data_IF_730744187316
#
_entry.id   IF_730744187316
#
_cell.length_a   1.000
_cell.length_b   1.000
_cell.length_c   1.000
_cell.angle_alpha   90.00
_cell.angle_beta   90.00
_cell.angle_gamma   90.00
#
_symmetry.space_group_name_H-M   'P 1'
#
loop_
_entity.id
_entity.type
_entity.pdbx_description
1 polymer ?
#
# COMPACT_ATOMS: atom_id res chain seq x y z
N UNK A 1 -17.00 -48.82 -6.63
CA UNK A 1 -16.96 -47.85 -7.45
C UNK A 1 -16.36 -46.75 -6.87
N UNK A 2 -15.85 -46.43 -5.48
CA UNK A 2 -15.11 -45.15 -5.17
C UNK A 2 -13.95 -45.08 -5.14
N UNK A 3 -13.28 -46.57 -5.25
CA UNK A 3 -11.90 -46.56 -5.44
C UNK A 3 -10.91 -46.02 -6.74
N UNK A 4 -11.64 -46.10 -7.81
CA UNK A 4 -11.64 -46.30 -9.07
C UNK A 4 -10.99 -44.15 -9.26
N UNK A 5 -12.10 -43.80 -8.69
CA UNK A 5 -11.88 -42.08 -9.27
C UNK A 5 -10.58 -41.29 -8.33
N UNK A 6 -10.39 -42.06 -7.46
CA UNK A 6 -8.90 -41.38 -6.16
C UNK A 6 -7.84 -42.04 -7.11
N UNK A 7 -7.10 -43.29 -7.83
CA UNK A 7 -6.37 -43.54 -8.74
C UNK A 7 -6.16 -42.66 -9.59
N UNK A 8 -7.26 -42.54 -10.55
CA UNK A 8 -7.27 -41.59 -11.37
C UNK A 8 -6.67 -39.65 -11.06
N UNK A 9 -7.14 -39.32 -10.12
CA UNK A 9 -6.38 -38.27 -9.37
C UNK A 9 -5.01 -38.12 -9.08
N UNK A 10 -4.43 -39.58 -8.62
CA UNK A 10 -3.32 -39.09 -8.11
C UNK A 10 -2.58 -39.51 -9.62
N UNK A 11 -2.88 -40.32 -10.67
CA UNK A 11 -1.85 -40.32 -12.08
C UNK A 11 -1.97 -39.01 -12.47
N UNK A 12 -3.05 -38.26 -12.43
CA UNK A 12 -2.99 -37.36 -13.29
C UNK A 12 -1.98 -36.41 -12.89
N UNK A 13 -2.06 -36.33 -11.39
CA UNK A 13 -0.98 -35.16 -10.84
C UNK A 13 0.01 -36.00 -10.78
N UNK A 14 0.23 -36.83 -10.97
CA UNK A 14 1.75 -37.71 -10.71
C UNK A 14 2.14 -37.48 -12.56
N UNK A 15 1.32 -37.45 -13.19
CA UNK A 15 2.31 -36.87 -14.31
C UNK A 15 1.97 -35.52 -14.97
N UNK A 16 1.40 -34.86 -14.11
CA UNK A 16 1.36 -32.99 -14.39
C UNK A 16 3.05 -32.85 -13.47
N UNK A 17 3.55 -33.65 -12.70
CA UNK A 17 4.52 -33.56 -12.05
C UNK A 17 5.97 -33.83 -12.50
N UNK A 18 5.88 -34.51 -13.46
CA UNK A 18 6.51 -35.22 -14.64
C UNK A 18 6.47 -34.72 -15.63
N UNK A 19 5.70 -33.76 -16.02
CA UNK A 19 5.59 -33.12 -17.37
C UNK A 19 6.30 -31.62 -16.91
N UNK A 20 6.40 -31.41 -16.13
CA UNK A 20 7.34 -29.91 -14.66
C UNK A 20 8.38 -30.31 -14.71
N UNK A 21 9.14 -31.32 -14.81
CA UNK A 21 10.75 -31.98 -14.44
C UNK A 21 11.29 -31.84 -16.45
N UNK A 22 10.56 -31.94 -17.67
CA UNK A 22 11.42 -32.09 -18.88
C UNK A 22 10.62 -30.41 -19.21
N UNK A 23 11.86 -29.89 -19.42
CA UNK A 23 11.69 -28.64 -20.23
C UNK A 23 11.09 -27.17 -19.49
N UNK A 24 12.18 -26.16 -19.45
CA UNK A 24 11.93 -24.49 -18.87
C UNK A 24 11.14 -24.78 -17.95
N UNK A 25 12.50 -24.23 -16.93
CA UNK A 25 11.85 -23.74 -14.91
C UNK A 25 11.15 -22.73 -15.30
N UNK A 26 9.51 -23.06 -15.14
CA UNK A 26 8.54 -22.43 -15.35
C UNK A 26 8.77 -21.64 -13.56
N UNK A 27 8.85 -20.57 -13.62
CA UNK A 27 9.21 -20.33 -12.28
C UNK A 27 7.84 -20.88 -11.37
N UNK A 28 7.95 -20.90 -9.87
CA UNK A 28 7.05 -20.99 -8.94
C UNK A 28 5.95 -20.24 -9.54
N UNK A 29 6.26 -18.48 -9.34
CA UNK A 29 5.00 -17.65 -9.76
C UNK A 29 4.03 -17.68 -11.11
N UNK A 30 4.65 -18.11 -12.08
CA UNK A 30 4.10 -18.19 -13.25
C UNK A 30 2.82 -19.58 -12.92
N UNK A 31 3.25 -21.11 -12.06
CA UNK A 31 1.82 -21.92 -12.15
C UNK A 31 1.17 -21.25 -10.98
N UNK A 32 1.35 -20.64 -9.85
CA UNK A 32 0.52 -19.67 -9.01
C UNK A 32 -0.13 -18.58 -9.78
N UNK A 33 -0.06 -17.90 -10.60
CA UNK A 33 -0.59 -16.97 -11.75
C UNK A 33 -1.74 -17.80 -12.14
N UNK A 34 -1.74 -18.87 -13.42
CA UNK A 34 -2.30 -19.90 -13.80
C UNK A 34 -3.63 -20.62 -13.17
N UNK A 35 -2.87 -21.02 -11.89
CA UNK A 35 -4.39 -21.77 -10.94
C UNK A 35 -5.20 -20.18 -10.33
N UNK A 36 -4.76 -19.18 -9.70
CA UNK A 36 -5.50 -17.94 -9.85
C UNK A 36 -6.07 -17.23 -11.00
N UNK A 37 -7.01 -17.87 -11.17
CA UNK A 37 -8.20 -17.40 -12.64
C UNK A 37 -7.80 -15.64 -12.40
N UNK A 38 -7.78 -15.24 -13.25
CA UNK A 38 -7.58 -13.71 -13.77
C UNK A 38 -9.25 -12.95 -12.94
N UNK A 39 -8.52 -13.05 -11.93
CA UNK A 39 -9.99 -11.86 -10.61
C UNK A 39 -10.33 -10.45 -11.65
N UNK A 40 -11.22 -10.41 -12.15
CA UNK A 40 -11.81 -9.04 -12.73
C UNK A 40 -11.44 -7.64 -12.10
N UNK A 41 -10.44 -6.88 -12.95
CA UNK A 41 -10.34 -5.37 -12.10
C UNK A 41 -10.87 -5.16 -11.20
N UNK A 42 -11.94 -4.82 -10.82
CA UNK A 42 -12.86 -4.58 -9.88
C UNK A 42 -12.65 -5.17 -8.37
N UNK A 43 -12.65 -6.50 -8.70
CA UNK A 43 -12.29 -7.31 -7.65
C UNK A 43 -10.77 -6.97 -6.78
N UNK A 44 -9.65 -6.75 -7.92
CA UNK A 44 -8.58 -6.44 -7.33
C UNK A 44 -8.31 -5.26 -6.61
N UNK A 45 -8.89 -4.15 -7.06
CA UNK A 45 -9.25 -3.13 -6.32
C UNK A 45 -9.57 -2.69 -5.24
N UNK A 46 -10.72 -3.89 -5.49
CA UNK A 46 -11.58 -3.96 -4.06
C UNK A 46 -10.48 -4.34 -2.51
N UNK A 47 -9.66 -5.56 -2.68
CA UNK A 47 -9.09 -6.55 -2.29
C UNK A 47 -7.83 -5.97 -1.75
N UNK A 48 -7.47 -4.74 -3.01
CA UNK A 48 -6.13 -4.38 -2.38
C UNK A 48 -6.74 -2.53 -1.54
N UNK A 49 -8.17 -2.31 -1.45
CA UNK A 49 -8.54 -0.88 -0.21
C UNK A 49 -9.07 -2.20 1.20
N UNK A 50 -9.58 -2.84 0.78
CA UNK A 50 -9.64 -3.79 2.33
C UNK A 50 -8.02 -4.24 2.96
N UNK A 51 -7.35 -4.43 2.15
CA UNK A 51 -6.16 -5.05 2.51
C UNK A 51 -5.22 -3.59 3.16
N UNK A 52 -5.24 -2.54 2.41
CA UNK A 52 -4.91 -1.42 2.83
C UNK A 52 -5.57 -0.77 4.25
N UNK A 53 -6.87 -0.78 4.51
CA UNK A 53 -7.91 -0.25 5.57
C UNK A 53 -7.29 -1.58 6.54
N UNK A 54 -7.29 -2.27 6.41
CA UNK A 54 -6.59 -3.60 7.21
C UNK A 54 -5.46 -3.56 7.97
N UNK A 55 -4.62 -3.28 6.83
CA UNK A 55 -2.89 -2.66 7.62
C UNK A 55 -3.01 -1.41 8.47
N UNK A 56 -3.97 -0.23 7.98
CA UNK A 56 -3.98 0.63 9.03
C UNK A 56 -5.01 0.87 10.19
N UNK A 57 -5.02 -0.29 10.45
CA UNK A 57 -5.84 -0.30 11.57
C UNK A 57 -7.13 -0.05 11.49
N UNK A 58 -7.59 0.16 10.12
CA UNK A 58 -9.36 1.11 10.10
C UNK A 58 -10.25 0.36 9.28
N UNK A 59 -10.00 -1.08 9.75
CA UNK A 59 -11.47 -2.06 9.18
C UNK A 59 -12.51 -1.59 9.23
N UNK A 60 -12.94 -0.99 10.06
CA UNK A 60 -14.22 -0.45 10.01
C UNK A 60 -14.70 0.58 9.68
N UNK A 61 -14.06 1.52 8.90
CA UNK A 61 -14.13 2.92 8.37
C UNK A 61 -14.55 2.36 6.65
N UNK A 62 -14.73 1.15 5.90
CA UNK A 62 -14.71 0.66 4.62
C UNK A 62 -16.06 0.96 4.14
N UNK A 63 -17.00 0.79 5.17
CA UNK A 63 -18.59 1.39 5.00
C UNK A 63 -18.42 3.00 5.33
N UNK A 64 -18.18 3.69 6.11
CA UNK A 64 -17.99 5.39 5.63
C UNK A 64 -17.33 5.52 4.54
N UNK A 65 -16.27 5.03 4.23
CA UNK A 65 -15.62 5.48 3.24
C UNK A 65 -16.15 5.12 1.64
N UNK A 66 -17.15 3.77 1.50
CA UNK A 66 -18.08 3.25 0.40
C UNK A 66 -19.10 4.67 0.30
N UNK A 67 -19.65 5.16 1.46
CA UNK A 67 -21.28 6.10 1.77
C UNK A 67 -20.29 7.49 1.30
N UNK A 68 -19.28 7.53 1.39
CA UNK A 68 -18.82 8.89 1.51
C UNK A 68 -18.35 8.96 -0.04
N UNK A 69 -17.98 7.98 -0.64
CA UNK A 69 -17.58 7.80 -2.31
C UNK A 69 -18.80 8.19 -3.00
N UNK A 70 -19.75 7.51 -2.58
CA UNK A 70 -21.32 7.60 -3.42
C UNK A 70 -21.95 8.78 -3.01
N UNK A 71 -21.74 9.49 -1.62
CA UNK A 71 -22.26 10.75 -1.82
C UNK A 71 -21.56 11.93 -2.46
N UNK A 72 -19.93 11.46 -2.66
CA UNK A 72 -19.13 12.70 -3.60
C UNK A 72 -19.47 12.37 -4.76
N UNK A 73 -20.14 11.41 -5.48
CA UNK A 73 -19.94 11.02 -7.16
C UNK A 73 -21.59 11.49 -7.21
N UNK A 74 -22.66 11.57 -5.84
CA UNK A 74 -23.93 12.22 -6.49
C UNK A 74 -23.39 13.83 -6.54
N UNK A 75 -22.99 14.08 -5.52
CA UNK A 75 -22.64 15.81 -5.40
C UNK A 75 -22.06 16.12 -6.50
N UNK A 76 -20.98 15.27 -7.46
CA UNK A 76 -19.88 15.59 -8.58
C UNK A 76 -21.21 15.50 -9.72
N UNK A 77 -22.35 14.42 -9.98
CA UNK A 77 -23.21 14.72 -10.83
C UNK A 77 -23.61 16.09 -10.76
N UNK A 78 -24.65 16.18 -9.73
CA UNK A 78 -24.99 17.91 -9.22
C UNK A 78 -24.23 18.93 -9.27
N UNK A 79 -23.17 19.11 -9.42
CA UNK A 79 -21.90 20.53 -9.66
C UNK A 79 -21.87 19.98 -11.20
N UNK A 80 -22.06 19.12 -12.19
CA UNK A 80 -21.88 19.01 -13.28
C UNK A 80 -23.09 19.09 -13.75
N UNK A 81 -23.93 18.77 -12.91
CA UNK A 81 -25.42 19.32 -14.01
C UNK A 81 -25.50 20.99 -14.24
N UNK A 82 -25.05 21.61 -12.94
CA UNK A 82 -25.40 22.91 -12.46
C UNK A 82 -24.36 23.71 -13.02
N UNK A 83 -23.24 23.45 -12.38
CA UNK A 83 -22.35 24.74 -13.25
C UNK A 83 -21.58 24.52 -14.90
N UNK A 84 -21.56 23.10 -15.02
CA UNK A 84 -20.96 22.99 -16.31
C UNK A 84 -22.27 22.77 -17.72
N UNK A 85 -23.68 22.88 -17.19
CA UNK A 85 -24.49 22.34 -18.26
C UNK A 85 -24.39 21.26 -19.03
N UNK A 86 -23.16 19.83 -18.91
CA UNK A 86 -22.46 19.45 -19.90
C UNK A 86 -23.00 18.11 -19.58
N UNK A 87 -24.23 17.02 -20.54
CA UNK A 87 -24.30 15.86 -19.87
C UNK A 87 -23.00 14.83 -20.37
N UNK A 88 -22.69 15.31 -21.36
CA UNK A 88 -21.46 14.17 -21.28
C UNK A 88 -19.85 14.87 -20.87
N UNK A 89 -20.27 15.21 -19.66
CA UNK A 89 -19.07 15.42 -18.50
C UNK A 89 -19.73 14.79 -17.32
N UNK A 90 -21.24 14.36 -17.47
CA UNK A 90 -21.84 14.16 -15.99
C UNK A 90 -20.69 12.28 -15.55
N UNK A 91 -20.61 11.87 -16.13
CA UNK A 91 -20.05 10.27 -16.20
C UNK A 91 -18.69 10.89 -15.44
N UNK A 92 -18.17 11.81 -15.69
CA UNK A 92 -16.44 12.01 -15.37
C UNK A 92 -16.18 12.74 -14.31
N UNK A 93 -17.31 13.60 -14.06
CA UNK A 93 -17.59 14.51 -12.51
C UNK A 93 -18.02 12.98 -11.66
N UNK A 94 -19.00 12.31 -11.88
CA UNK A 94 -19.50 11.52 -10.98
C UNK A 94 -18.40 10.05 -10.68
N UNK A 95 -17.31 9.84 -11.39
CA UNK A 95 -15.91 9.21 -11.23
C UNK A 95 -15.05 9.71 -10.75
N UNK A 96 -15.21 11.32 -10.80
CA UNK A 96 -14.25 11.99 -9.66
C UNK A 96 -14.18 11.81 -8.37
N UNK A 97 -15.80 12.35 -7.98
CA UNK A 97 -16.42 12.34 -6.82
C UNK A 97 -15.86 10.96 -6.06
N UNK A 98 -16.89 10.14 -7.21
CA UNK A 98 -16.61 8.75 -6.37
C UNK A 98 -14.94 8.50 -5.58
N UNK A 99 -13.86 8.90 -6.86
CA UNK A 99 -12.21 8.41 -6.50
C UNK A 99 -11.61 9.23 -5.59
N UNK A 100 -12.05 10.24 -5.48
CA UNK A 100 -11.29 11.35 -4.44
C UNK A 100 -11.62 10.95 -2.73
N UNK A 101 -12.03 9.59 -2.24
CA UNK A 101 -12.54 9.10 -1.22
C UNK A 101 -11.40 8.08 -1.08
N UNK A 102 -11.38 7.32 -2.33
CA UNK A 102 -10.53 5.93 -2.21
C UNK A 102 -8.87 6.74 -3.04
N UNK A 103 -8.57 7.96 -3.45
CA UNK A 103 -7.48 8.21 -3.58
C UNK A 103 -7.14 8.86 -1.86
N UNK A 104 -7.62 9.64 -1.09
CA UNK A 104 -7.51 9.77 -0.15
C UNK A 104 -7.11 8.50 0.77
N UNK A 105 -7.51 7.46 0.85
CA UNK A 105 -7.28 6.50 1.35
C UNK A 105 -5.81 5.89 1.29
N UNK A 106 -6.00 5.63 0.08
CA UNK A 106 -4.59 4.82 -0.12
C UNK A 106 -3.18 5.86 -0.22
N UNK A 107 -3.71 7.38 0.41
CA UNK A 107 -2.25 7.86 0.09
C UNK A 107 -2.29 8.85 1.74
N UNK A 108 -3.36 7.90 3.03
CA UNK A 108 -3.25 7.94 3.85
C UNK A 108 -2.57 6.81 4.59
N UNK A 109 -2.55 5.74 3.69
CA UNK A 109 -2.32 3.98 4.09
C UNK A 109 -0.52 3.93 3.68
N UNK A 110 -0.36 5.08 2.84
CA UNK A 110 1.16 4.62 2.33
C UNK A 110 1.99 5.69 3.24
N UNK A 111 1.17 7.15 4.14
CA UNK A 111 1.69 7.81 4.85
C UNK A 111 1.60 6.84 6.46
N UNK A 112 0.86 6.05 6.68
CA UNK A 112 0.57 5.24 7.94
C UNK A 112 1.82 4.40 8.06
N UNK A 113 2.10 3.60 6.49
CA UNK A 113 3.20 2.43 6.74
C UNK A 113 4.72 2.97 6.57
N UNK A 114 4.88 4.07 6.00
CA UNK A 114 5.24 4.89 5.59
C UNK A 114 6.26 5.21 7.48
N UNK A 115 5.26 5.79 8.46
CA UNK A 115 5.59 5.75 9.40
C UNK A 115 6.26 4.85 10.38
N UNK A 116 5.13 3.54 10.13
CA UNK A 116 5.93 2.54 11.13
C UNK A 116 7.12 2.24 10.60
N UNK A 117 7.69 2.17 9.23
CA UNK A 117 8.80 1.93 8.88
C UNK A 117 9.53 2.65 9.65
N UNK A 118 9.59 3.91 9.81
CA UNK A 118 10.41 4.95 10.04
C UNK A 118 10.31 4.27 11.74
N UNK A 119 9.70 4.17 12.35
CA UNK A 119 9.94 3.96 13.82
C UNK A 119 10.47 2.93 13.95
N UNK A 120 10.09 1.15 13.08
CA UNK A 120 10.72 0.23 13.62
C UNK A 120 12.09 0.61 12.95
N UNK A 121 12.40 0.86 12.09
CA UNK A 121 14.40 0.92 11.53
C UNK A 121 14.70 1.76 13.10
N UNK A 122 14.12 2.76 13.43
CA UNK A 122 15.08 3.32 14.53
C UNK A 122 14.99 2.54 15.88
N UNK A 123 13.89 1.74 15.79
CA UNK A 123 14.11 0.28 17.35
C UNK A 123 14.83 -0.43 17.04
N UNK A 124 14.46 -0.92 15.98
CA UNK A 124 15.44 -2.12 15.52
C UNK A 124 17.37 -2.09 15.51
N UNK A 125 17.37 -0.68 15.13
CA UNK A 125 18.75 -0.08 15.16
C UNK A 125 19.65 -0.16 16.66
N UNK A 126 18.81 0.41 17.12
CA UNK A 126 18.69 0.79 19.07
C UNK A 126 18.75 -0.71 19.70
N UNK A 127 18.09 -1.80 19.33
CA UNK A 127 17.83 -2.68 20.00
C UNK A 127 18.98 -4.06 19.26
N UNK A 128 19.10 -3.78 18.12
CA UNK A 128 20.53 -4.17 17.77
C UNK A 128 21.28 -4.12 18.17
N UNK A 129 21.82 -2.90 18.28
CA UNK A 129 23.09 -2.08 19.16
C UNK A 129 23.05 -2.61 20.19
N UNK A 130 22.25 -2.93 20.72
CA UNK A 130 22.50 -2.85 22.30
C UNK A 130 22.37 -4.49 22.14
N UNK A 131 21.86 -5.39 21.62
CA UNK A 131 22.49 -6.55 21.60
C UNK A 131 23.81 -7.02 21.44
N UNK A 132 24.17 -6.73 20.39
CA UNK A 132 25.34 -6.83 19.72
C UNK A 132 26.35 -6.79 21.03
N UNK A 133 26.34 -5.39 22.19
CA UNK A 133 26.82 -5.62 22.69
C UNK A 133 27.03 -6.93 24.17
N UNK A 134 25.45 -6.37 24.60
CA UNK A 134 25.01 -6.96 25.76
C UNK A 134 24.84 -8.99 25.46
N UNK A 135 24.82 -8.90 23.96
CA UNK A 135 23.94 -10.51 23.70
C UNK A 135 23.52 -11.02 24.91
N UNK A 136 22.22 -10.47 24.68
CA UNK A 136 21.15 -10.47 25.86
C UNK A 136 19.97 -9.65 25.30
N UNK A 137 18.85 -9.96 24.34
CA UNK A 137 18.20 -9.48 23.76
C UNK A 137 17.03 -8.45 24.79
N UNK A 138 16.68 -9.25 26.51
CA UNK A 138 15.75 -9.05 27.40
C UNK A 138 16.37 -7.32 27.93
N UNK A 139 17.38 -7.48 28.08
CA UNK A 139 18.55 -6.28 28.79
C UNK A 139 18.34 -5.24 27.26
N UNK A 140 19.09 -5.83 26.14
CA UNK A 140 18.97 -4.81 25.47
C UNK A 140 17.47 -4.28 25.29
N UNK A 141 16.61 -4.81 24.92
CA UNK A 141 14.88 -4.40 24.94
C UNK A 141 14.82 -3.26 26.17
N UNK A 142 14.98 -3.95 27.50
CA UNK A 142 14.55 -2.88 28.23
C UNK A 142 15.14 -1.58 28.48
N UNK A 143 17.18 -1.48 28.23
CA UNK A 143 17.81 -0.29 28.00
C UNK A 143 17.23 0.41 27.38
N UNK A 144 16.72 0.17 25.89
CA UNK A 144 15.89 1.02 24.93
C UNK A 144 14.43 1.42 25.12
N UNK A 145 13.54 1.10 25.75
CA UNK A 145 12.31 0.95 25.69
C UNK A 145 11.88 1.97 25.89
N UNK A 146 12.48 2.73 27.13
CA UNK A 146 11.88 4.43 27.28
C UNK A 146 12.42 5.24 25.57
N UNK A 147 13.15 4.96 24.60
CA UNK A 147 13.55 5.37 23.47
C UNK A 147 12.57 5.08 22.40
N UNK A 148 11.57 4.19 22.65
CA UNK A 148 10.84 3.69 21.56
C UNK A 148 9.92 4.66 21.51
N UNK A 149 8.66 4.66 20.32
CA UNK A 149 7.93 5.20 19.76
C UNK A 149 6.62 4.30 20.68
N UNK A 150 5.47 4.92 20.95
CA UNK A 150 4.31 4.13 21.69
C UNK A 150 4.30 3.03 21.10
N UNK A 151 3.48 3.20 19.92
CA UNK A 151 3.32 2.03 18.99
C UNK A 151 4.21 0.28 19.06
N UNK A 152 5.30 1.17 18.77
CA UNK A 152 6.51 0.03 18.69
C UNK A 152 6.91 -0.27 19.96
N UNK A 153 6.80 0.53 21.26
CA UNK A 153 6.84 0.08 22.68
C UNK A 153 5.92 -0.99 23.14
N UNK A 154 4.70 -0.30 22.92
CA UNK A 154 3.78 -1.26 23.12
C UNK A 154 3.91 -3.03 23.09
N UNK A 155 4.94 -3.24 21.49
CA UNK A 155 5.26 -4.29 21.23
C UNK A 155 6.40 -5.31 21.85
N UNK A 156 7.35 -4.70 22.56
CA UNK A 156 8.09 -4.67 23.06
C UNK A 156 8.52 -5.05 24.60
N UNK A 157 7.26 -4.41 24.69
CA UNK A 157 6.69 -4.08 26.59
C UNK A 157 6.22 -5.34 26.64
N UNK A 158 5.26 -6.05 25.83
CA UNK A 158 4.73 -7.27 25.41
C UNK A 158 5.31 -8.58 25.60
N UNK A 159 6.53 -8.08 24.69
CA UNK A 159 7.59 -9.27 24.37
C UNK A 159 8.62 -9.41 26.05
N UNK A 160 8.74 -8.51 26.64
CA UNK A 160 9.39 -8.22 27.61
C UNK A 160 8.39 -9.12 29.30
N UNK A 161 7.21 -8.66 29.16
CA UNK A 161 5.80 -9.28 29.84
C UNK A 161 6.34 -10.91 29.90
N UNK A 162 6.13 -11.14 28.22
CA UNK A 162 5.74 -12.81 27.64
C UNK A 162 7.36 -13.44 28.59
N UNK A 163 8.34 -12.72 28.20
CA UNK A 163 9.69 -13.19 28.48
C UNK A 163 9.89 -13.41 30.13
N UNK A 164 8.96 -13.11 30.69
CA UNK A 164 8.96 -13.32 32.24
C UNK A 164 8.45 -13.90 32.71
N UNK A 165 6.99 -14.75 31.85
CA UNK A 165 6.06 -15.59 32.40
C UNK A 165 6.94 -16.64 31.84
N UNK A 166 7.09 -17.00 30.51
CA UNK A 166 7.23 -17.81 29.50
C UNK A 166 8.82 -18.42 29.43
N UNK A 167 9.30 -19.26 29.59
CA UNK A 167 10.99 -19.72 29.78
C UNK A 167 11.32 -19.92 28.20
N UNK A 168 10.74 -20.31 27.26
CA UNK A 168 10.75 -20.26 25.54
C UNK A 168 10.86 -18.78 24.96
N UNK A 169 12.07 -18.22 24.83
CA UNK A 169 12.77 -17.10 24.19
C UNK A 169 11.90 -17.17 23.12
N UNK A 170 12.20 -18.58 22.06
CA UNK A 170 12.05 -18.15 20.85
C UNK A 170 10.37 -18.32 20.63
N UNK A 171 9.27 -18.83 21.35
CA UNK A 171 8.23 -18.77 21.48
C UNK A 171 7.88 -17.01 21.27
N UNK A 172 8.49 -16.43 22.27
CA UNK A 172 8.04 -15.04 22.70
C UNK A 172 8.96 -14.31 21.76
N UNK A 173 9.57 -14.47 21.33
CA UNK A 173 9.93 -13.63 19.92
C UNK A 173 9.35 -14.12 18.39
N UNK A 174 8.84 -15.21 18.15
CA UNK A 174 7.69 -15.46 17.15
C UNK A 174 5.99 -14.85 18.00
N UNK A 175 6.22 -14.93 18.44
CA UNK A 175 4.47 -14.03 19.09
C UNK A 175 4.67 -12.82 18.59
N UNK A 176 5.97 -11.99 19.32
CA UNK A 176 6.38 -10.72 18.86
C UNK A 176 6.18 -10.69 17.53
N UNK A 177 6.76 -11.50 16.48
CA UNK A 177 6.79 -11.02 15.19
C UNK A 177 5.48 -11.07 14.35
N UNK A 178 4.48 -11.58 15.06
CA UNK A 178 2.62 -11.07 14.78
C UNK A 178 2.00 -10.04 15.08
N UNK A 179 2.54 -9.84 15.96
CA UNK A 179 2.17 -8.09 16.14
C UNK A 179 2.25 -6.73 15.26
N UNK A 180 3.50 -6.71 14.62
CA UNK A 180 3.56 -5.88 13.47
C UNK A 180 3.47 -6.99 12.33
N UNK A 181 2.55 -6.36 10.92
CA UNK A 181 2.45 -6.79 9.90
C UNK A 181 3.70 -6.09 9.12
N UNK A 182 4.91 -6.32 9.21
CA UNK A 182 5.80 -5.88 8.67
C UNK A 182 6.96 -7.15 8.08
N UNK A 183 7.20 -7.41 7.02
CA UNK A 183 7.65 -8.39 6.31
C UNK A 183 9.48 -8.26 6.83
N UNK A 184 10.38 -7.03 6.97
CA UNK A 184 11.57 -7.16 7.50
C UNK A 184 11.80 -7.51 9.25
N UNK A 185 9.98 -7.06 9.65
CA UNK A 185 10.27 -7.07 11.01
C UNK A 185 10.21 -8.83 11.23
N UNK A 186 9.22 -9.22 10.79
CA UNK A 186 9.47 -10.77 10.56
C UNK A 186 10.56 -11.56 10.29
N UNK A 187 11.26 -11.31 9.55
CA UNK A 187 12.67 -11.56 9.13
C UNK A 187 13.75 -11.33 10.25
N UNK A 188 13.52 -10.15 10.95
CA UNK A 188 14.60 -9.52 11.87
C UNK A 188 13.93 -10.52 12.90
N UNK A 189 13.13 -10.89 13.37
CA UNK A 189 12.43 -11.77 14.58
C UNK A 189 13.14 -13.20 13.94
N UNK A 190 13.15 -13.49 13.45
CA UNK A 190 13.31 -14.98 12.68
C UNK A 190 14.78 -15.34 12.85
N UNK A 191 15.51 -14.15 12.41
CA UNK A 191 16.96 -14.11 12.42
C UNK A 191 17.72 -14.11 13.69
N UNK A 192 16.71 -13.31 14.65
CA UNK A 192 17.17 -12.87 16.09
C UNK A 192 16.74 -14.17 16.86
N UNK A 193 16.21 -15.09 16.19
CA UNK A 193 15.52 -17.03 16.74
C UNK A 193 16.95 -17.44 16.67
N UNK A 194 17.62 -17.74 15.55
CA UNK A 194 18.90 -17.95 15.01
C UNK A 194 20.20 -17.82 15.66
N UNK A 195 20.39 -16.03 15.85
CA UNK A 195 21.09 -15.27 16.69
C UNK A 195 21.15 -15.74 18.26
N UNK A 196 19.96 -16.00 18.84
CA UNK A 196 20.02 -16.51 20.43
C UNK A 196 20.41 -17.78 20.71
N UNK A 197 20.09 -18.88 19.43
CA UNK A 197 20.41 -20.26 19.16
C UNK A 197 22.10 -20.34 19.22
N UNK A 198 22.33 -19.66 17.83
CA UNK A 198 23.82 -19.33 18.02
C UNK A 198 24.44 -18.37 17.47
N UNK A 199 25.32 -17.75 18.19
CA UNK A 199 25.77 -16.27 18.41
C UNK A 199 26.67 -16.13 16.61
N UNK A 200 26.87 -16.54 15.95
CA UNK A 200 27.52 -16.43 14.64
C UNK A 200 26.57 -15.66 13.45
N UNK A 201 25.41 -15.89 13.41
CA UNK A 201 23.94 -15.24 13.29
C UNK A 201 23.66 -14.21 13.69
N UNK A 202 24.23 -13.05 14.93
CA UNK A 202 24.16 -11.97 14.70
C UNK A 202 24.51 -11.03 13.88
N UNK A 203 25.40 -10.87 13.05
CA UNK A 203 25.69 -9.91 11.92
C UNK A 203 24.81 -10.07 10.84
N UNK A 204 23.92 -10.77 10.61
CA UNK A 204 22.67 -11.32 9.92
C UNK A 204 21.63 -9.85 10.41
N UNK A 205 21.73 -9.61 11.71
CA UNK A 205 21.05 -9.27 12.39
C UNK A 205 21.02 -7.25 11.80
N UNK A 206 22.16 -7.29 12.01
CA UNK A 206 22.87 -5.64 11.24
C UNK A 206 22.68 -5.74 10.02
N UNK A 207 22.52 -6.47 9.44
CA UNK A 207 22.70 -6.48 7.60
C UNK A 207 20.91 -6.30 7.43
N UNK A 208 20.18 -7.02 8.27
CA UNK A 208 18.70 -6.74 8.10
C UNK A 208 18.16 -5.20 8.61
N UNK A 209 18.51 -4.53 9.33
CA UNK A 209 18.52 -3.53 9.77
C UNK A 209 19.02 -2.20 8.31
N UNK A 210 20.74 -2.36 8.31
CA UNK A 210 21.06 -1.65 7.27
C UNK A 210 20.45 -1.49 5.78
N UNK A 211 19.63 -3.10 5.82
CA UNK A 211 19.08 -2.84 4.68
C UNK A 211 17.39 -2.11 4.65
N UNK A 212 17.09 -2.13 5.85
CA UNK A 212 15.59 -1.39 5.75
C UNK A 212 16.03 0.52 6.22
N UNK A 213 17.34 0.61 6.44
CA UNK A 213 18.05 2.38 6.48
C UNK A 213 17.73 2.46 4.84
N UNK A 214 18.47 1.32 4.12
CA UNK A 214 18.72 1.57 2.30
C UNK A 214 17.31 1.67 1.51
N UNK A 215 16.40 1.11 1.85
CA UNK A 215 14.78 1.03 1.58
C UNK A 215 14.27 2.21 1.87
N UNK A 216 14.70 2.60 3.16
CA UNK A 216 13.98 4.35 3.65
C UNK A 216 14.53 5.41 2.86
N UNK A 217 15.86 5.16 2.36
CA UNK A 217 16.35 6.31 1.50
C UNK A 217 15.76 6.36 0.15
N UNK A 218 15.70 4.81 -0.47
CA UNK A 218 15.15 5.17 -1.52
C UNK A 218 13.33 5.49 -1.82
N UNK A 219 13.04 5.02 -0.48
CA UNK A 219 11.43 5.83 -0.74
C UNK A 219 11.52 7.55 -0.46
N UNK A 220 11.93 8.13 0.59
CA UNK A 220 12.17 9.63 0.70
C UNK A 220 12.61 9.80 -0.76
N UNK A 221 13.57 9.21 -1.48
CA UNK A 221 13.94 9.94 -2.37
C UNK A 221 12.78 9.68 -3.54
N UNK A 222 12.11 8.51 -3.75
CA UNK A 222 10.48 8.37 -4.37
C UNK A 222 9.79 9.46 -4.32
N UNK A 223 9.54 9.86 -2.50
CA UNK A 223 8.89 10.99 -2.16
C UNK A 223 8.85 12.03 -2.80
N UNK A 224 9.73 12.61 -2.66
CA UNK A 224 10.72 14.09 -3.01
C UNK A 224 10.39 14.53 -4.63
N UNK A 225 10.44 13.28 -5.46
CA UNK A 225 10.47 13.04 -7.05
C UNK A 225 8.84 13.32 -7.16
N UNK A 226 8.10 12.45 -6.51
CA UNK A 226 7.01 12.35 -6.44
C UNK A 226 5.76 13.48 -6.08
N UNK A 227 6.21 14.41 -5.28
CA UNK A 227 5.96 15.52 -4.30
C UNK A 227 6.52 16.94 -5.78
N UNK A 228 7.37 16.85 -6.22
CA UNK A 228 7.71 17.75 -6.89
C UNK A 228 6.48 17.67 -8.12
N UNK A 229 6.44 16.41 -8.81
CA UNK A 229 5.41 16.20 -10.14
C UNK A 229 4.04 16.28 -9.36
N UNK A 230 3.77 16.33 -8.46
CA UNK A 230 2.28 16.57 -8.11
C UNK A 230 2.14 18.09 -7.83
N UNK A 231 2.93 19.01 -7.31
CA UNK A 231 3.26 20.19 -7.20
C UNK A 231 2.88 20.72 -8.83
N UNK A 232 3.52 20.16 -9.50
CA UNK A 232 3.66 20.95 -10.76
C UNK A 232 2.24 20.93 -11.71
N UNK A 233 1.47 19.29 -11.34
CA UNK A 233 0.19 18.86 -11.72
C UNK A 233 -0.49 19.92 -10.96
N UNK A 234 -0.79 20.36 -10.21
CA UNK A 234 -1.70 20.41 -9.41
C UNK A 234 -1.92 22.52 -9.73
N UNK A 235 -0.45 23.07 -9.96
CA UNK A 235 0.24 24.37 -10.46
C UNK A 235 -0.99 23.87 -11.74
N UNK A 236 -0.55 23.40 -12.90
CA UNK A 236 -0.58 23.16 -14.17
C UNK A 236 -2.48 23.36 -14.27
N UNK A 237 -3.38 22.08 -13.21
CA UNK A 237 -4.18 22.36 -13.18
C UNK A 237 -5.00 23.79 -12.54
N UNK A 238 -4.17 24.65 -11.76
CA UNK A 238 -5.02 25.65 -11.21
C UNK A 238 -5.08 26.59 -12.27
N UNK A 239 -4.05 26.82 -13.28
CA UNK A 239 -3.85 27.36 -14.14
C UNK A 239 -5.06 27.19 -15.07
N UNK A 240 -5.02 25.63 -15.19
CA UNK A 240 -6.63 25.31 -16.85
C UNK A 240 -8.04 26.04 -16.01
N UNK A 241 -8.06 26.09 -14.87
CA UNK A 241 -9.65 26.30 -14.06
C UNK A 241 -9.53 27.84 -13.80
N UNK A 242 -8.36 27.88 -13.80
CA UNK A 242 -8.39 30.10 -14.26
C UNK A 242 -8.45 30.27 -15.31
N UNK A 243 -7.77 29.54 -16.30
CA UNK A 243 -8.10 29.83 -17.66
C UNK A 243 -10.28 30.42 -17.75
N UNK A 244 -10.86 29.29 -17.40
CA UNK A 244 -12.27 29.68 -17.76
C UNK A 244 -13.12 30.75 -17.17
N UNK A 245 -12.56 31.43 -15.91
CA UNK A 245 -13.10 32.58 -15.34
C UNK A 245 -12.08 33.74 -16.38
N UNK A 246 -11.42 33.69 -17.01
CA UNK A 246 -10.26 34.67 -17.75
C UNK A 246 -11.10 34.65 -18.98
N UNK A 247 -12.09 33.81 -19.23
CA UNK A 247 -12.44 33.28 -21.01
C UNK A 247 -13.47 34.17 -20.75
N UNK A 248 -14.37 33.99 -19.33
CA UNK A 248 -15.86 34.56 -19.60
C UNK A 248 -15.15 35.95 -19.33
N UNK A 249 -14.33 36.85 -18.70
CA UNK A 249 -13.86 38.19 -19.08
C UNK A 249 -13.80 38.62 -20.02
N UNK A 250 -12.85 38.21 -20.62
CA UNK A 250 -12.35 38.69 -22.27
C UNK A 250 -13.25 38.22 -22.82
N UNK A 251 -13.89 37.63 -23.47
CA UNK A 251 -15.23 37.36 -24.25
C UNK A 251 -16.11 36.38 -24.11
N UNK A 252 -17.70 36.55 -23.53
CA UNK A 252 -18.42 35.62 -23.01
C UNK A 252 -19.05 34.53 -24.43
N UNK A 253 -18.86 35.36 -25.73
CA UNK A 253 -19.11 34.19 -26.53
C UNK A 253 -18.41 32.79 -26.55
N UNK A 254 -17.24 33.06 -26.89
CA UNK A 254 -16.35 31.90 -26.82
C UNK A 254 -16.66 31.24 -25.59
N UNK A 255 -16.57 31.79 -23.91
CA UNK A 255 -17.26 30.82 -22.69
C UNK A 255 -18.25 30.40 -23.01
N UNK A 256 -19.41 30.69 -23.87
CA UNK A 256 -21.01 30.10 -24.13
C UNK A 256 -20.75 29.12 -24.96
N UNK A 257 -20.03 29.61 -26.39
CA UNK A 257 -19.49 28.21 -26.73
C UNK A 257 -19.16 27.37 -26.72
N UNK A 258 -18.25 27.48 -25.33
CA UNK A 258 -17.86 25.97 -24.84
C UNK A 258 -18.74 25.08 -24.53
N UNK A 259 -19.63 25.68 -23.83
CA UNK A 259 -20.60 25.02 -22.86
C UNK A 259 -21.87 24.66 -24.00
N UNK A 260 -22.19 25.15 -24.92
CA UNK A 260 -23.12 25.44 -25.53
C UNK A 260 -22.63 24.11 -26.89
N UNK A 261 -21.64 24.85 -27.85
CA UNK A 261 -21.57 23.99 -29.13
C UNK A 261 -21.06 22.02 -28.72
N UNK A 262 -21.63 21.15 -29.09
CA UNK A 262 -20.66 19.57 -29.13
C UNK A 262 -19.60 19.91 -28.71
N UNK A 263 -18.85 20.35 -29.85
CA UNK A 263 -17.12 20.19 -29.45
C UNK A 263 -16.60 20.45 -28.10
N UNK A 264 -17.27 21.74 -27.77
CA UNK A 264 -16.72 22.39 -26.70
C UNK A 264 -16.78 21.49 -25.50
N UNK A 265 -18.42 20.72 -25.79
CA UNK A 265 -18.53 19.76 -24.57
C UNK A 265 -18.00 18.82 -23.92
N UNK A 266 -17.34 18.46 -25.35
CA UNK A 266 -16.70 16.97 -25.68
C UNK A 266 -15.31 17.91 -25.12
N UNK A 267 -14.51 18.64 -25.23
CA UNK A 267 -13.33 19.32 -24.87
C UNK A 267 -12.75 19.13 -23.24
N UNK A 268 -14.61 19.52 -22.87
CA UNK A 268 -14.80 19.69 -21.35
C UNK A 268 -14.39 18.29 -20.91
N UNK A 269 -15.23 17.39 -21.62
CA UNK A 269 -15.48 16.22 -20.68
C UNK A 269 -14.20 15.10 -21.28
N UNK A 270 -13.40 15.54 -21.96
CA UNK A 270 -12.51 15.15 -22.08
C UNK A 270 -11.09 15.57 -21.08
N UNK A 271 -10.89 16.82 -21.19
CA UNK A 271 -10.17 17.76 -19.91
C UNK A 271 -10.07 17.06 -18.82
N UNK A 272 -11.50 16.88 -18.50
CA UNK A 272 -11.98 16.01 -16.96
C UNK A 272 -11.35 14.42 -17.08
N UNK A 273 -11.72 13.84 -17.73
CA UNK A 273 -10.88 12.64 -18.01
C UNK A 273 -9.37 12.30 -17.83
N UNK A 274 -8.82 13.17 -18.31
CA UNK A 274 -7.94 13.61 -18.63
C UNK A 274 -7.09 13.70 -17.20
N UNK A 275 -7.11 14.72 -16.28
CA UNK A 275 -7.49 14.93 -14.66
C UNK A 275 -7.91 13.86 -13.98
N UNK A 276 -8.56 12.92 -14.18
CA UNK A 276 -8.84 11.66 -13.43
C UNK A 276 -7.79 10.46 -13.70
N UNK A 277 -7.45 10.79 -15.08
CA UNK A 277 -6.14 9.40 -15.53
C UNK A 277 -5.35 10.24 -14.83
N UNK A 278 -4.36 11.27 -15.26
CA UNK A 278 -3.13 11.74 -14.39
C UNK A 278 -3.50 12.01 -13.10
N UNK A 279 -4.26 12.27 -12.50
CA UNK A 279 -4.23 12.01 -10.70
C UNK A 279 -4.33 10.66 -10.31
N UNK A 280 -5.15 9.31 -11.32
CA UNK A 280 -4.55 8.23 -10.65
C UNK A 280 -3.62 7.48 -10.95
N UNK A 281 -2.71 8.37 -12.20
CA UNK A 281 -1.35 7.80 -12.35
C UNK A 281 -0.09 7.83 -11.90
N UNK A 282 -0.45 9.45 -10.98
CA UNK A 282 0.45 9.60 -9.64
C UNK A 282 0.41 9.04 -8.53
N UNK A 283 -0.96 9.00 -7.80
CA UNK A 283 -1.25 8.45 -6.91
C UNK A 283 -0.31 6.81 -7.05
N UNK A 284 -0.88 6.37 -8.52
CA UNK A 284 -0.20 4.58 -8.66
C UNK A 284 1.73 4.73 -8.18
N UNK A 285 2.19 5.74 -8.88
CA UNK A 285 3.60 5.86 -8.96
C UNK A 285 4.11 5.92 -7.30
N UNK A 286 2.86 6.69 -6.43
CA UNK A 286 3.57 7.00 -5.35
C UNK A 286 3.53 5.72 -4.35
N UNK A 287 3.07 4.56 -4.78
CA UNK A 287 2.52 3.32 -3.82
C UNK A 287 4.47 2.93 -3.68
N UNK A 288 4.91 2.77 -2.57
CA UNK A 288 6.51 2.10 -2.61
C UNK A 288 6.28 0.96 -2.65
N UNK A 289 7.72 0.46 -3.50
CA UNK A 289 7.68 -0.65 -3.98
C UNK A 289 8.05 -1.60 -2.72
N UNK A 290 6.89 -2.80 -3.26
CA UNK A 290 7.01 -4.03 -1.86
C UNK A 290 7.97 -5.28 -2.38
N UNK A 291 9.31 -4.93 -1.75
CA UNK A 291 10.34 -6.08 -1.72
C UNK A 291 9.93 -7.16 -1.07
N UNK A 292 9.43 -8.37 -1.81
CA UNK A 292 9.00 -9.63 -1.38
C UNK A 292 9.97 -10.51 -1.50
#
# INVERSE_FOLDING_TARGET
VSTIKTEDVLVKSSFQILKLRSGKKQTLKQVLRGIQGKKPWHMREYEALVKILRESGREGDLQFLIVKSILLAVAGIIAGSLILKNTMALPFTAALGFLVPVWNAKVYSIKYNKHISLQLESALALITSSYMRSSNIVAAVTENLSYLDPLIRDVFEGFLAESNVNANMETCILNMSRKINHPIFMEWCSSLVKAYNNSVHKEDLVAIVSRLSAIRIIQDNIETETHEILTQYILMLFLLVFTLPLIYLVNYDWFSYFFSHPLGKFAVAFGIFALIYGLSSIIRCSVPVRFS
#
